data_IF_633977002203
#
_entry.id   IF_633977002203
#
_cell.length_a   1.000
_cell.length_b   1.000
_cell.length_c   1.000
_cell.angle_alpha   90.00
_cell.angle_beta   90.00
_cell.angle_gamma   90.00
#
_symmetry.space_group_name_H-M   'P 1'
#
loop_
_entity.id
_entity.type
_entity.pdbx_description
1 polymer ?
#
# COMPACT_ATOMS: atom_id res chain seq x y z
N UNK A 1 1.51 -1.09 -25.03
CA UNK A 1 2.53 -0.84 -25.20
C UNK A 1 3.65 -0.13 -24.30
N UNK A 2 2.64 0.71 -23.34
CA UNK A 2 3.01 1.92 -22.62
C UNK A 2 3.19 1.21 -21.08
N UNK A 3 2.47 -0.01 -20.97
CA UNK A 3 2.54 -0.67 -19.54
C UNK A 3 3.94 -1.47 -19.69
N UNK A 4 4.40 -2.14 -20.31
CA UNK A 4 5.34 -2.92 -20.58
C UNK A 4 6.56 -2.33 -20.91
N UNK A 5 6.55 -1.17 -21.15
CA UNK A 5 7.97 0.06 -21.27
C UNK A 5 7.96 0.54 -19.87
N UNK A 6 6.69 0.93 -19.20
CA UNK A 6 6.83 1.34 -17.49
C UNK A 6 7.40 0.09 -16.59
N UNK A 7 6.89 -0.98 -16.96
CA UNK A 7 7.75 -1.67 -16.27
C UNK A 7 9.44 -2.26 -16.65
N UNK A 8 9.80 -2.04 -17.46
CA UNK A 8 10.95 -2.19 -17.57
C UNK A 8 11.86 -1.23 -17.35
N UNK A 9 11.39 -0.05 -17.34
CA UNK A 9 12.10 1.40 -16.76
C UNK A 9 12.19 1.40 -15.19
N UNK A 10 11.43 0.84 -14.38
CA UNK A 10 11.00 0.55 -12.82
C UNK A 10 12.19 0.53 -12.50
N UNK A 11 12.75 0.52 -11.75
CA UNK A 11 14.88 0.36 -11.27
C UNK A 11 15.34 1.00 -11.70
N UNK A 12 15.47 1.45 -13.21
CA UNK A 12 16.40 2.25 -13.61
C UNK A 12 16.89 3.94 -13.64
N UNK A 13 17.89 4.28 -13.67
CA UNK A 13 18.20 6.00 -13.51
C UNK A 13 17.40 6.53 -14.38
N UNK A 14 17.07 6.17 -15.43
CA UNK A 14 15.88 6.68 -16.82
C UNK A 14 14.70 6.81 -16.10
N UNK A 15 14.70 5.61 -15.43
CA UNK A 15 13.20 5.32 -15.36
C UNK A 15 12.52 6.07 -14.18
N UNK A 16 13.73 6.50 -13.12
CA UNK A 16 13.53 7.27 -12.23
C UNK A 16 13.07 9.19 -12.62
N UNK A 17 13.88 9.83 -13.22
CA UNK A 17 13.74 10.51 -13.69
C UNK A 17 12.75 10.55 -14.67
N UNK A 18 12.23 10.12 -15.47
CA UNK A 18 10.78 9.93 -15.74
C UNK A 18 9.33 9.63 -14.81
N UNK A 19 9.79 9.23 -13.87
CA UNK A 19 8.71 9.26 -13.25
C UNK A 19 9.13 11.11 -12.38
N UNK A 20 9.49 11.15 -12.03
CA UNK A 20 9.53 12.23 -11.06
C UNK A 20 9.20 13.48 -12.39
N UNK A 21 9.11 13.26 -13.81
CA UNK A 21 9.07 14.95 -14.85
C UNK A 21 7.40 14.17 -14.68
N UNK A 22 6.92 12.93 -14.55
CA UNK A 22 5.31 12.60 -14.69
C UNK A 22 4.67 12.86 -13.74
N UNK A 23 5.20 13.15 -12.38
CA UNK A 23 4.87 13.33 -11.48
C UNK A 23 4.78 14.57 -10.89
N UNK A 24 5.74 15.45 -11.46
CA UNK A 24 5.75 17.25 -11.52
C UNK A 24 4.39 17.55 -12.78
N UNK A 25 4.29 17.01 -13.63
CA UNK A 25 3.59 17.03 -14.74
C UNK A 25 2.27 16.85 -14.30
N UNK A 26 1.64 15.62 -13.63
CA UNK A 26 0.64 14.89 -13.04
C UNK A 26 0.07 16.13 -11.66
N UNK A 27 0.75 16.81 -11.20
CA UNK A 27 0.85 17.97 -10.31
C UNK A 27 -0.32 18.92 -11.06
N UNK A 28 0.88 19.47 -11.97
CA UNK A 28 0.48 20.96 -13.05
C UNK A 28 -0.78 20.40 -13.77
N UNK A 29 -1.11 19.17 -14.52
CA UNK A 29 -2.15 19.34 -14.69
C UNK A 29 -3.30 19.11 -14.44
N UNK A 30 -3.23 18.29 -12.76
CA UNK A 30 -4.35 18.43 -12.22
C UNK A 30 -4.87 19.81 -11.81
N UNK A 31 -3.56 20.48 -11.33
CA UNK A 31 -4.30 21.99 -11.12
C UNK A 31 -4.86 22.77 -11.95
N UNK A 32 -5.36 22.67 -13.65
CA UNK A 32 -5.44 22.99 -14.40
C UNK A 32 -6.78 22.71 -14.84
N UNK A 33 -7.00 20.79 -15.09
CA UNK A 33 -8.03 20.62 -15.45
C UNK A 33 -8.74 19.77 -14.60
N UNK A 34 -8.58 19.65 -13.14
CA UNK A 34 -8.67 18.99 -11.75
C UNK A 34 -8.66 19.08 -10.63
N UNK A 35 -8.67 20.77 -10.37
CA UNK A 35 -8.03 21.16 -9.17
C UNK A 35 -8.32 20.22 -7.79
N UNK A 36 -9.65 19.77 -7.78
CA UNK A 36 -9.80 19.20 -6.48
C UNK A 36 -9.03 17.73 -6.67
N UNK A 37 -8.20 17.41 -7.60
CA UNK A 37 -7.20 15.64 -7.36
C UNK A 37 -5.96 16.38 -6.80
N UNK A 38 -5.50 17.98 -6.79
CA UNK A 38 -4.24 17.60 -6.65
C UNK A 38 -3.93 17.37 -5.35
N UNK A 39 -4.47 17.59 -4.20
CA UNK A 39 -4.62 16.65 -2.57
C UNK A 39 -4.18 15.60 -2.50
N UNK A 40 -4.55 14.77 -3.52
CA UNK A 40 -4.84 13.50 -3.92
C UNK A 40 -3.45 13.10 -3.78
N UNK A 41 -3.05 13.56 -5.40
CA UNK A 41 -2.22 13.97 -5.83
C UNK A 41 -0.31 13.92 -5.43
N UNK A 42 -0.47 14.85 -4.79
CA UNK A 42 0.26 15.14 -3.59
C UNK A 42 0.74 14.55 -2.83
N UNK A 43 -0.55 14.28 -1.74
CA UNK A 43 -0.44 13.17 -1.02
C UNK A 43 0.26 11.74 -1.24
N UNK A 44 0.25 11.46 -2.22
CA UNK A 44 0.40 9.92 -2.75
C UNK A 44 2.10 9.99 -3.13
N UNK A 45 2.38 11.39 -4.06
CA UNK A 45 3.70 11.46 -4.03
C UNK A 45 4.42 11.96 -2.72
N UNK A 46 3.85 12.39 -1.40
CA UNK A 46 4.93 12.96 -0.50
C UNK A 46 4.70 11.41 0.18
N UNK A 47 3.86 10.58 0.29
CA UNK A 47 3.65 9.00 0.99
C UNK A 47 4.93 8.13 -0.04
N UNK A 48 4.81 8.45 -1.24
CA UNK A 48 6.12 7.69 -2.15
C UNK A 48 7.57 8.34 -1.85
N UNK A 49 7.28 9.90 -1.52
CA UNK A 49 9.26 10.10 -1.19
C UNK A 49 9.22 10.02 0.44
N UNK A 50 8.35 9.63 1.19
CA UNK A 50 8.83 9.73 2.87
C UNK A 50 8.90 8.04 3.24
N UNK A 51 8.74 6.78 2.39
CA UNK A 51 8.71 5.89 2.68
C UNK A 51 10.19 5.19 2.92
N UNK A 52 11.00 5.41 1.83
CA UNK A 52 12.14 5.04 1.61
C UNK A 52 13.21 5.60 3.14
N UNK A 53 12.55 7.10 3.66
CA UNK A 53 13.39 7.59 4.31
C UNK A 53 12.90 7.10 5.75
N UNK A 54 11.92 6.29 5.86
CA UNK A 54 11.31 5.54 7.09
C UNK A 54 11.86 4.64 7.54
N UNK A 55 12.36 3.82 6.45
CA UNK A 55 13.11 2.15 6.25
C UNK A 55 14.77 2.49 6.86
N UNK A 56 15.31 1.74 7.85
CA UNK A 56 16.32 2.26 8.49
C UNK A 56 17.27 0.96 7.84
N UNK A 57 18.59 1.46 7.72
CA UNK A 57 19.39 0.58 7.26
C UNK A 57 20.26 -0.82 7.74
N UNK A 58 19.92 -2.04 7.26
CA UNK A 58 19.54 -3.35 7.71
C UNK A 58 18.92 -3.81 8.26
N UNK A 59 17.16 -2.98 8.03
CA UNK A 59 16.42 -3.43 8.78
C UNK A 59 15.37 -4.09 7.36
N UNK A 60 13.80 -4.30 8.07
CA UNK A 60 13.46 -5.38 7.03
C UNK A 60 12.05 -4.08 6.54
N UNK A 61 12.05 -4.26 4.98
CA UNK A 61 10.56 -3.53 4.88
C UNK A 61 9.82 -4.22 4.23
N UNK A 62 8.62 -4.30 4.10
CA UNK A 62 8.01 -5.56 3.94
C UNK A 62 6.18 -4.28 2.62
N UNK A 63 6.51 -5.01 1.82
CA UNK A 63 5.65 -4.50 0.99
C UNK A 63 4.29 -5.26 -0.13
N UNK A 64 3.05 -5.27 0.63
CA UNK A 64 2.16 -5.89 0.39
C UNK A 64 1.36 -5.02 -0.66
N UNK A 65 1.09 -5.91 -1.41
CA UNK A 65 0.57 -5.25 -3.05
C UNK A 65 1.95 -5.16 -3.56
N UNK A 66 3.13 -5.33 -3.66
CA UNK A 66 4.01 -4.66 -4.40
C UNK A 66 3.98 -4.71 -6.09
N UNK A 67 2.79 -4.87 -7.20
CA UNK A 67 2.70 -4.94 -8.09
C UNK A 67 4.00 -4.70 -8.90
N UNK A 68 4.37 -3.82 -9.39
CA UNK A 68 5.67 -3.67 -10.30
C UNK A 68 7.03 -3.65 -9.99
N UNK A 69 7.09 -3.26 -8.19
CA UNK A 69 8.16 -2.94 -7.62
C UNK A 69 8.58 -1.22 -8.07
N UNK A 70 7.88 -0.36 -8.03
CA UNK A 70 8.37 0.89 -7.83
C UNK A 70 8.68 1.19 -6.28
N UNK A 71 8.41 1.39 -5.33
CA UNK A 71 8.37 1.48 -3.92
C UNK A 71 9.79 0.78 -3.61
N UNK A 72 9.53 -0.42 -4.00
CA UNK A 72 10.94 -1.70 -3.96
C UNK A 72 12.09 -1.04 -4.50
N UNK A 73 11.60 -0.64 -5.65
CA UNK A 73 13.29 0.24 -6.53
C UNK A 73 13.73 1.58 -5.78
N UNK A 74 12.49 2.66 -5.04
CA UNK A 74 12.65 3.45 -4.28
C UNK A 74 13.63 3.64 -2.91
N UNK A 75 13.27 2.43 -2.18
CA UNK A 75 13.60 1.83 -0.95
C UNK A 75 15.07 0.87 -1.00
N UNK A 76 15.59 0.47 -2.52
CA UNK A 76 16.86 -0.01 -2.25
C UNK A 76 17.43 1.07 -2.89
N UNK A 77 17.35 2.37 -3.61
CA UNK A 77 17.63 3.05 -3.95
C UNK A 77 18.12 3.50 -3.13
N UNK A 78 17.84 4.26 -1.96
CA UNK A 78 17.74 5.34 -0.51
C UNK A 78 18.70 4.45 0.02
N UNK A 79 18.89 2.67 0.12
CA UNK A 79 19.82 2.33 1.31
C UNK A 79 19.38 0.71 0.14
N UNK A 80 20.76 0.13 -0.45
CA UNK A 80 20.70 -1.23 -0.82
C UNK A 80 20.92 -2.28 0.51
N UNK A 81 21.29 -2.01 1.70
CA UNK A 81 20.92 -2.36 2.98
C UNK A 81 20.26 -3.15 3.50
N UNK A 82 18.92 -2.39 3.11
CA UNK A 82 17.08 -2.52 3.47
C UNK A 82 17.06 -4.55 2.60
N UNK A 83 16.65 -4.83 3.91
CA UNK A 83 15.89 -6.79 3.88
C UNK A 83 14.36 -5.99 3.48
N UNK A 84 14.39 -6.25 1.86
CA UNK A 84 13.08 -6.71 1.14
C UNK A 84 12.21 -8.05 0.95
N UNK A 85 10.93 -7.85 1.57
CA UNK A 85 10.12 -8.53 1.36
C UNK A 85 8.81 -7.99 0.92
N UNK A 86 8.55 -8.76 -0.88
CA UNK A 86 7.49 -8.52 -1.62
C UNK A 86 6.59 -9.34 -1.70
N UNK A 87 5.17 -9.20 -1.35
CA UNK A 87 4.18 -9.59 -1.71
C UNK A 87 3.18 -9.15 -2.42
N UNK A 88 2.86 -10.52 -3.36
CA UNK A 88 2.25 -10.05 -4.79
C UNK A 88 0.63 -11.47 -5.34
N UNK A 89 -0.02 -11.01 -5.16
CA UNK A 89 -0.89 -11.85 -5.44
C UNK A 89 -0.84 -12.74 -6.76
N UNK A 90 -0.89 -11.54 -8.10
CA UNK A 90 -1.13 -11.92 -9.23
C UNK A 90 0.52 -12.50 -9.68
N UNK A 91 0.21 -14.08 -10.22
CA UNK A 91 1.41 -14.38 -10.13
C UNK A 91 2.78 -14.24 -11.68
N UNK A 92 1.72 -13.66 -12.53
CA UNK A 92 2.29 -12.69 -13.42
C UNK A 92 3.73 -11.59 -13.24
N UNK A 93 2.63 -10.76 -11.67
CA UNK A 93 3.64 -9.74 -11.40
C UNK A 93 4.57 -9.65 -10.50
N UNK A 94 4.15 -11.00 -9.51
CA UNK A 94 5.34 -11.60 -8.81
C UNK A 94 6.54 -12.42 -9.32
N UNK A 95 7.01 -13.12 -10.50
CA UNK A 95 7.40 -13.65 -11.15
C UNK A 95 8.52 -12.74 -11.88
N UNK A 96 7.72 -11.25 -12.37
CA UNK A 96 8.24 -10.05 -12.66
C UNK A 96 9.31 -9.63 -12.04
N UNK A 97 8.57 -9.39 -10.66
CA UNK A 97 9.58 -8.81 -9.45
C UNK A 97 10.54 -9.60 -9.12
N UNK A 98 10.36 -11.47 -8.62
CA UNK A 98 11.48 -11.84 -9.11
C UNK A 98 12.43 -11.92 -9.53
N UNK A 99 12.51 -12.28 -11.09
CA UNK A 99 13.24 -11.60 -12.21
C UNK A 99 13.84 -10.21 -11.99
N UNK A 100 13.42 -9.34 -11.56
CA UNK A 100 14.03 -7.87 -11.35
C UNK A 100 14.84 -7.91 -10.50
N UNK A 101 14.24 -8.25 -9.44
CA UNK A 101 14.87 -7.65 -7.92
C UNK A 101 15.39 -9.24 -7.10
N UNK A 102 16.79 -9.05 -7.61
CA UNK A 102 17.37 -10.59 -7.42
C UNK A 102 17.54 -10.70 -5.46
N UNK A 103 17.69 -9.44 -5.17
CA UNK A 103 18.00 -9.89 -3.66
C UNK A 103 16.72 -9.47 -2.70
N UNK A 104 15.40 -9.49 -3.21
CA UNK A 104 14.15 -9.44 -2.65
C UNK A 104 13.29 -10.43 -2.44
N UNK A 105 13.03 -10.85 -0.97
CA UNK A 105 12.20 -12.47 -0.84
C UNK A 105 11.50 -11.87 -1.59
N UNK A 106 10.00 -12.92 -2.56
CA UNK A 106 9.10 -12.35 -3.31
C UNK A 106 8.25 -13.64 -3.15
N UNK A 107 7.45 -13.14 -2.39
CA UNK A 107 5.85 -14.26 -2.00
C UNK A 107 5.03 -14.13 -3.04
N UNK A 108 4.16 -15.01 -3.55
CA UNK A 108 3.15 -15.29 -4.46
C UNK A 108 1.55 -15.07 -3.73
N UNK A 109 1.57 -14.96 -3.04
CA UNK A 109 0.01 -14.78 -1.91
C UNK A 109 -0.81 -13.50 -2.26
N UNK A 110 -2.07 -13.73 -1.85
CA UNK A 110 -3.19 -12.61 -0.94
C UNK A 110 -2.66 -13.01 0.37
N UNK A 111 -2.47 -11.59 0.73
CA UNK A 111 -2.52 -11.98 2.44
C UNK A 111 -4.01 -11.28 2.93
N UNK A 112 -4.71 -12.07 3.60
CA UNK A 112 -5.88 -11.95 4.56
C UNK A 112 -5.71 -12.65 5.97
N UNK A 113 -6.83 -12.55 6.47
CA UNK A 113 -7.17 -13.40 7.86
C UNK A 113 -7.32 -14.79 7.88
N UNK A 114 -7.34 -15.16 6.95
CA UNK A 114 -7.48 -16.83 6.85
C UNK A 114 -6.50 -17.98 5.95
N UNK A 115 -6.00 -18.70 5.96
CA UNK A 115 -5.02 -19.03 4.63
C UNK A 115 -6.66 -19.99 3.57
N UNK A 116 -6.29 -19.99 2.44
CA UNK A 116 -7.04 -21.04 1.32
C UNK A 116 -6.87 -20.29 -0.11
N UNK A 117 -7.64 -20.49 -0.55
CA UNK A 117 -7.95 -20.02 -2.22
C UNK A 117 -8.83 -19.32 -1.97
N UNK A 118 -8.66 -17.91 -2.85
CA UNK A 118 -9.83 -16.74 -2.87
C UNK A 118 -9.73 -16.12 -4.36
N UNK A 119 -10.59 -15.46 -5.05
CA UNK A 119 -11.24 -15.21 -6.22
C UNK A 119 -10.23 -13.53 -5.97
N UNK A 120 -9.67 -13.35 -6.85
CA UNK A 120 -8.86 -12.55 -7.60
C UNK A 120 -9.59 -11.85 -8.52
N UNK A 121 -9.62 -10.50 -8.61
CA UNK A 121 -10.55 -10.00 -9.86
C UNK A 121 -8.95 -8.98 -10.05
N UNK A 122 -8.81 -8.94 -11.57
CA UNK A 122 -7.74 -8.31 -12.25
C UNK A 122 -8.42 -7.30 -13.23
N UNK A 123 -8.07 -5.94 -13.13
CA UNK A 123 -8.75 -4.93 -14.26
C UNK A 123 -7.76 -4.70 -15.12
N UNK A 124 -7.74 -5.61 -15.88
CA UNK A 124 -6.68 -5.32 -17.22
C UNK A 124 -6.77 -4.14 -17.89
N UNK A 125 -7.49 -3.09 -17.97
CA UNK A 125 -7.10 -1.70 -18.30
C UNK A 125 -6.18 -0.35 -17.23
N UNK A 126 -6.36 -1.23 -15.88
CA UNK A 126 -5.63 -0.66 -14.96
C UNK A 126 -4.95 -1.68 -13.79
N UNK A 127 -4.10 -2.26 -14.09
CA UNK A 127 -3.96 -3.17 -13.13
C UNK A 127 -3.32 -3.17 -11.50
N UNK A 128 -3.40 -1.56 -11.03
CA UNK A 128 -3.18 -1.37 -9.81
C UNK A 128 -4.60 -1.45 -9.22
N UNK A 129 -5.46 -1.03 -9.86
CA UNK A 129 -6.67 -1.05 -9.07
C UNK A 129 -7.16 -2.78 -9.54
N UNK A 130 -6.43 -3.74 -8.56
CA UNK A 130 -7.24 -5.21 -8.79
C UNK A 130 -6.98 -5.94 -7.49
N UNK A 131 -8.19 -6.46 -6.93
CA UNK A 131 -8.26 -6.48 -5.38
C UNK A 131 -9.28 -7.86 -5.18
N UNK A 132 -9.21 -8.36 -3.76
CA UNK A 132 -9.64 -9.52 -3.55
C UNK A 132 -11.47 -9.68 -3.63
N UNK A 133 -11.68 -7.99 -3.39
CA UNK A 133 -13.37 -7.74 -3.74
C UNK A 133 -13.62 -7.84 -4.90
N UNK A 134 -15.13 -7.83 -5.46
CA UNK A 134 -15.54 -7.43 -6.71
C UNK A 134 -16.38 -5.99 -6.72
N UNK A 135 -15.59 -4.89 -6.80
CA UNK A 135 -16.62 -3.69 -7.24
C UNK A 135 -17.92 -3.90 -7.99
N UNK A 136 -18.93 -3.67 -7.47
CA UNK A 136 -19.97 -3.54 -8.47
C UNK A 136 -20.13 -3.06 -9.79
N UNK A 137 -19.36 -2.13 -9.98
CA UNK A 137 -19.23 -1.57 -11.11
C UNK A 137 -18.03 -2.22 -12.15
N UNK A 138 -17.73 -2.87 -12.24
CA UNK A 138 -16.45 -3.08 -12.51
C UNK A 138 -17.01 -4.31 -13.90
N UNK A 139 -17.60 -3.55 -15.15
CA UNK A 139 -17.67 -4.90 -16.23
C UNK A 139 -15.75 -5.32 -16.77
N UNK A 140 -15.48 -6.34 -17.18
CA UNK A 140 -14.50 -6.80 -17.89
C UNK A 140 -13.76 -7.20 -17.10
N UNK A 141 -13.80 -7.32 -15.14
CA UNK A 141 -12.61 -7.93 -14.94
C UNK A 141 -12.23 -9.72 -15.26
N UNK A 142 -11.22 -9.74 -15.15
CA UNK A 142 -10.88 -10.60 -15.43
C UNK A 142 -10.65 -11.81 -13.76
N UNK A 143 -11.43 -12.73 -13.71
CA UNK A 143 -11.01 -13.50 -11.93
C UNK A 143 -10.45 -15.00 -12.10
N UNK A 144 -9.46 -14.51 -11.10
CA UNK A 144 -8.14 -15.99 -10.90
C UNK A 144 -8.26 -16.03 -9.89
N UNK A 145 -7.72 -17.60 -9.39
CA UNK A 145 -7.91 -18.30 -8.21
C UNK A 145 -6.95 -17.82 -7.89
N UNK A 146 -6.15 -17.58 -6.53
CA UNK A 146 -4.83 -17.47 -5.85
C UNK A 146 -5.04 -17.86 -4.63
N UNK A 147 -3.84 -18.50 -3.90
CA UNK A 147 -3.64 -18.90 -2.72
C UNK A 147 -3.47 -17.45 -1.88
N UNK A 148 -4.24 -17.46 -0.81
CA UNK A 148 -4.29 -16.77 0.71
C UNK A 148 -3.50 -17.27 1.46
N UNK A 149 -2.77 -16.49 2.36
CA UNK A 149 -1.96 -16.50 3.62
C UNK A 149 -1.87 -15.42 4.89
N UNK A 150 -1.99 -15.79 5.78
CA UNK A 150 -1.74 -14.74 6.88
C UNK A 150 -0.26 -14.15 6.68
N UNK A 151 0.07 -13.22 7.22
CA UNK A 151 1.45 -12.33 6.93
C UNK A 151 2.26 -13.31 8.04
N UNK A 152 1.26 -13.04 9.51
CA UNK A 152 2.25 -14.11 10.77
C UNK A 152 2.53 -15.36 10.54
N UNK A 153 2.36 -15.99 9.25
CA UNK A 153 2.52 -17.74 8.93
C UNK A 153 3.47 -17.36 7.80
N UNK A 154 3.85 -16.35 7.12
CA UNK A 154 4.24 -16.33 6.03
C UNK A 154 5.69 -15.66 6.37
N UNK A 155 6.03 -14.89 7.71
CA UNK A 155 7.34 -13.69 8.05
C UNK A 155 7.49 -14.18 9.13
N UNK A 156 9.19 -14.79 9.24
CA UNK A 156 9.06 -14.71 10.72
C UNK A 156 10.21 -14.07 10.99
N UNK A 157 10.46 -12.88 10.73
CA UNK A 157 11.50 -11.79 10.90
C UNK A 157 11.42 -11.12 12.06
N UNK A 158 12.33 -10.88 12.86
CA UNK A 158 12.57 -10.23 13.62
C UNK A 158 12.63 -8.27 14.14
N UNK A 159 12.50 -8.50 12.80
CA UNK A 159 12.73 -7.03 12.92
C UNK A 159 12.48 -6.01 11.70
N UNK A 160 11.15 -6.41 11.49
CA UNK A 160 10.06 -5.44 11.13
C UNK A 160 10.40 -4.01 11.36
N UNK A 161 10.67 -3.16 9.80
CA UNK A 161 10.59 -1.74 10.61
C UNK A 161 9.68 -0.87 9.86
N UNK A 162 9.55 -1.20 8.72
CA UNK A 162 8.24 -0.55 7.57
C UNK A 162 7.41 -1.79 6.98
N UNK A 163 6.10 -1.59 6.97
CA UNK A 163 4.87 -2.26 6.48
C UNK A 163 4.17 -1.05 5.79
N UNK A 164 4.70 -1.48 4.11
CA UNK A 164 3.41 -1.03 3.06
C UNK A 164 2.29 -2.08 3.11
N UNK A 165 1.00 -1.55 2.91
CA UNK A 165 -0.16 -1.99 2.77
C UNK A 165 -0.75 -1.28 1.58
N UNK A 166 -0.96 -2.23 0.29
CA UNK A 166 -1.43 -1.32 -1.00
C UNK A 166 -2.44 -2.28 -1.75
N UNK A 167 -3.49 -2.61 -1.18
CA UNK A 167 -4.61 -3.74 -1.70
C UNK A 167 -5.54 -3.33 -1.98
N UNK A 168 -6.35 -2.91 -2.12
CA UNK A 168 -7.47 -2.08 -3.39
C UNK A 168 -8.70 -2.72 -2.14
N UNK A 169 -8.62 -2.44 -0.87
CA UNK A 169 -9.62 -1.96 -0.16
C UNK A 169 -9.84 -3.33 0.97
N UNK A 170 -8.39 -4.37 0.72
CA UNK A 170 -8.49 -5.52 2.31
C UNK A 170 -7.45 -5.18 2.95
N UNK A 171 -7.50 -4.04 3.31
CA UNK A 171 -6.35 -3.05 4.26
C UNK A 171 -6.35 -3.91 5.43
N UNK A 172 -7.68 -4.05 6.28
CA UNK A 172 -8.14 -5.10 7.67
C UNK A 172 -7.47 -6.00 7.46
N UNK A 173 -7.89 -6.80 6.30
CA UNK A 173 -7.55 -8.04 6.20
C UNK A 173 -5.99 -8.45 6.41
N UNK A 174 -5.51 -7.61 6.01
CA UNK A 174 -3.94 -7.65 5.91
C UNK A 174 -3.61 -7.31 7.22
N UNK A 175 -4.24 -6.53 7.97
CA UNK A 175 -3.61 -5.87 9.38
C UNK A 175 -3.78 -7.07 10.28
N UNK A 176 -5.41 -7.31 10.37
CA UNK A 176 -5.57 -8.80 10.87
C UNK A 176 -4.83 -9.95 11.08
N UNK A 177 -4.15 -10.06 9.50
CA UNK A 177 -3.62 -10.70 9.35
C UNK A 177 -1.77 -11.40 9.45
N UNK A 178 -1.58 -9.58 9.95
CA UNK A 178 -0.28 -9.41 10.26
C UNK A 178 -0.36 -8.77 11.92
N UNK A 179 -1.05 -9.16 12.83
CA UNK A 179 -1.39 -8.34 14.11
C UNK A 179 -0.36 -8.99 15.01
N UNK A 180 0.51 -10.49 15.39
CA UNK A 180 1.43 -10.52 15.88
C UNK A 180 2.60 -10.48 15.40
N UNK A 181 3.10 -10.22 14.38
CA UNK A 181 4.37 -9.18 13.87
C UNK A 181 4.30 -7.54 14.08
N UNK A 182 3.35 -6.95 13.78
CA UNK A 182 2.93 -5.73 14.13
C UNK A 182 2.93 -5.67 16.07
N UNK A 183 2.64 -6.27 16.58
CA UNK A 183 3.23 -6.23 18.20
C UNK A 183 4.61 -6.07 18.71
N UNK A 184 5.05 -7.48 17.89
CA UNK A 184 6.49 -7.89 18.30
C UNK A 184 6.99 -6.86 17.82
N UNK A 185 7.29 -6.55 16.37
CA UNK A 185 8.39 -5.68 15.83
C UNK A 185 8.14 -4.36 15.78
N UNK A 186 6.81 -3.85 16.05
CA UNK A 186 5.95 -2.60 16.15
C UNK A 186 6.64 -1.26 15.06
N UNK A 187 6.65 -2.36 13.70
CA UNK A 187 6.88 -1.08 12.68
C UNK A 187 6.02 0.01 12.31
N UNK A 188 6.72 1.08 11.43
CA UNK A 188 5.85 1.91 10.96
C UNK A 188 4.98 0.87 10.08
N UNK A 189 3.64 1.76 9.79
CA UNK A 189 2.70 1.02 8.87
C UNK A 189 2.30 2.25 7.87
N UNK A 190 2.40 2.34 6.83
CA UNK A 190 1.81 2.90 5.90
C UNK A 190 0.88 2.14 5.01
N UNK A 191 -0.33 2.67 5.01
CA UNK A 191 -1.69 2.12 3.82
C UNK A 191 -1.98 2.38 3.44
N UNK A 192 -2.77 2.43 2.12
CA UNK A 192 -4.34 3.10 1.65
C UNK A 192 -5.12 2.78 1.75
N UNK A 193 -6.27 3.70 2.35
CA UNK A 193 -7.67 4.09 2.74
C UNK A 193 -8.48 3.91 1.35
N UNK A 194 -8.63 2.77 0.86
CA UNK A 194 -9.48 2.57 -0.28
C UNK A 194 -10.55 3.25 -0.35
N UNK A 195 -11.51 3.02 -0.94
CA UNK A 195 -13.06 3.37 -1.13
C UNK A 195 -13.69 2.53 -0.51
N UNK A 196 -14.58 2.54 0.45
CA UNK A 196 -15.31 1.82 1.30
C UNK A 196 -15.74 0.31 0.47
N UNK A 197 -16.83 0.07 1.04
CA UNK A 197 -16.89 -1.32 0.64
C UNK A 197 -17.14 -2.26 -0.43
N UNK A 198 -16.22 -3.31 -0.45
CA UNK A 198 -16.10 -3.82 -2.06
C UNK A 198 -16.15 -5.44 -1.44
N UNK A 199 -17.63 -5.14 -1.03
CA UNK A 199 -18.04 -6.94 -0.74
C UNK A 199 -17.37 -7.70 0.46
N UNK A 200 -15.78 -7.11 1.48
CA UNK A 200 -15.40 -7.89 2.06
C UNK A 200 -15.93 -7.59 3.41
N UNK A 201 -16.81 -6.65 3.64
CA UNK A 201 -17.18 -6.76 5.03
C UNK A 201 -16.33 -5.42 5.79
N UNK A 202 -14.94 -4.99 5.14
CA UNK A 202 -13.57 -4.62 6.07
C UNK A 202 -14.26 -2.97 6.19
N UNK A 203 -14.23 -1.93 6.80
CA UNK A 203 -14.43 -0.92 6.87
C UNK A 203 -13.50 -0.23 7.77
N UNK A 204 -13.85 1.25 7.30
CA UNK A 204 -12.85 2.10 8.13
C UNK A 204 -12.51 2.12 9.81
N UNK A 205 -13.69 2.02 9.73
CA UNK A 205 -14.15 2.12 11.49
C UNK A 205 -13.26 0.88 12.21
N UNK A 206 -13.42 -0.18 11.56
CA UNK A 206 -12.53 -1.26 11.61
C UNK A 206 -10.95 -1.27 11.34
N UNK A 207 -10.58 -0.41 10.61
CA UNK A 207 -9.01 -0.18 10.62
C UNK A 207 -8.81 0.78 11.71
N UNK A 208 -9.93 1.48 12.01
CA UNK A 208 -9.64 3.01 13.54
C UNK A 208 -9.79 1.61 14.54
N UNK A 209 -10.33 1.20 14.80
CA UNK A 209 -10.38 0.14 15.84
C UNK A 209 -9.42 -0.71 16.10
N UNK A 210 -8.86 -1.48 15.02
CA UNK A 210 -7.42 -2.03 15.01
C UNK A 210 -6.29 -1.64 15.75
N UNK A 211 -6.26 0.08 15.08
CA UNK A 211 -4.95 0.62 15.88
C UNK A 211 -5.18 1.16 16.81
N UNK A 212 -6.12 1.43 17.49
CA UNK A 212 -6.76 1.93 18.68
C UNK A 212 -6.33 0.69 19.52
N UNK A 213 -6.76 -0.62 19.30
CA UNK A 213 -6.48 -1.58 20.40
C UNK A 213 -5.12 -1.80 20.68
N UNK A 214 -4.21 -1.40 19.82
CA UNK A 214 -2.62 -2.16 19.40
C UNK A 214 -1.83 -0.87 20.09
N UNK A 215 -2.81 0.48 20.19
CA UNK A 215 -2.04 1.63 20.54
C UNK A 215 -1.34 2.27 19.66
N UNK A 216 -1.76 2.41 17.95
CA UNK A 216 -0.93 3.04 17.30
C UNK A 216 -1.99 4.33 17.16
N UNK A 217 -0.72 5.33 16.71
CA UNK A 217 -1.59 6.54 16.22
C UNK A 217 -1.48 6.22 15.13
N UNK A 218 -3.01 7.44 14.42
CA UNK A 218 -2.72 7.25 12.77
C UNK A 218 -2.33 8.72 12.24
N UNK A 219 -1.81 8.75 11.27
CA UNK A 219 -1.17 10.23 10.48
C UNK A 219 -1.66 10.33 9.06
N UNK A 220 -2.30 11.62 8.48
CA UNK A 220 -2.18 11.83 7.58
C UNK A 220 -1.16 12.25 6.64
N UNK A 221 -0.81 12.25 5.96
CA UNK A 221 0.50 12.76 5.15
C UNK A 221 -0.21 14.13 4.77
N UNK A 222 0.12 15.02 5.37
CA UNK A 222 -0.60 16.69 5.16
C UNK A 222 0.21 17.90 4.27
N UNK A 223 0.13 18.33 3.44
CA UNK A 223 1.13 19.32 2.90
C UNK A 223 1.06 20.20 4.31
N UNK A 224 0.36 20.52 5.28
CA UNK A 224 0.16 21.59 5.94
C UNK A 224 0.12 20.85 7.18
N UNK A 225 1.70 20.39 8.14
CA UNK A 225 1.45 20.08 9.60
C UNK A 225 0.32 20.90 10.49
N UNK A 226 -0.70 20.48 10.85
CA UNK A 226 -1.07 21.74 11.66
C UNK A 226 -1.17 20.24 13.01
N UNK A 227 -0.54 20.94 13.94
CA UNK A 227 -0.71 19.74 15.05
C UNK A 227 -1.14 20.21 16.22
N UNK A 228 -2.01 21.36 16.16
CA UNK A 228 -3.07 21.76 17.22
C UNK A 228 -4.82 20.56 16.56
N UNK A 229 -5.07 20.89 14.90
CA UNK A 229 -6.04 19.76 14.81
C UNK A 229 -6.04 18.54 15.27
N UNK A 230 -5.18 17.58 15.51
CA UNK A 230 -5.21 16.46 15.52
C UNK A 230 -5.61 16.15 17.34
N UNK A 231 -5.37 16.74 18.04
CA UNK A 231 -5.66 17.13 19.33
C UNK A 231 -7.67 17.50 19.34
N UNK A 232 -8.46 17.96 18.36
CA UNK A 232 -9.71 18.68 18.76
C UNK A 232 -10.51 18.30 18.23
N UNK A 233 -10.58 16.98 17.39
CA UNK A 233 -11.26 16.16 16.86
C UNK A 233 -12.11 14.97 18.03
N UNK A 234 -12.30 15.63 18.70
CA UNK A 234 -13.84 15.01 19.69
C UNK A 234 -14.10 16.11 20.75
N UNK A 235 -14.78 17.45 20.62
CA UNK A 235 -15.72 17.58 21.42
C UNK A 235 -16.65 18.15 21.17
N UNK A 236 -17.40 17.67 20.56
CA UNK A 236 -19.07 18.22 19.53
C UNK A 236 -19.97 17.87 20.81
N UNK A 237 -19.61 18.16 21.94
CA UNK A 237 -20.92 18.49 23.45
C UNK A 237 -22.48 19.11 22.22
N UNK A 238 -23.23 18.69 21.96
CA UNK A 238 -24.62 18.73 22.32
C UNK A 238 -24.70 20.06 22.58
N UNK A 239 -25.26 21.27 23.05
CA UNK A 239 -25.93 21.89 23.72
C UNK A 239 -27.05 22.00 23.38
N UNK A 240 -28.10 21.15 23.60
CA UNK A 240 -29.41 21.59 23.79
C UNK A 240 -29.90 22.54 24.41
N UNK A 241 -30.29 24.06 23.66
CA UNK A 241 -31.16 24.71 24.17
C UNK A 241 -32.73 24.85 23.74
N UNK A 242 -33.82 24.13 24.81
CA UNK A 242 -35.04 24.93 24.60
C UNK A 242 -35.97 25.40 23.47
#
# INVERSE_FOLDING_TARGET
MLQRTKQMLVGTSLGRVMMTARNKVAIVSAAINSPESVGTIANDQLASALLPKLCRPGKTFIDVGAHIGSVIADVLHHDSSIHVIAIEAIPEKAEQLHRKFRRVSVYNYAVGDHDGKVSFFINPKQSGYSSLGRAASAEGLREIAVSMRRLDDLILADNVDVIKIDVEGAELGVLLAAKLLIKQSRPVIMFESGPGDNGLGYTKEGIWNFFNDINYTLHAPNLFWDSERAQAGDSGKSDGRS
#
